data_IF_887034053261
#
_entry.id   IF_887034053261
#
_cell.length_a   1.000
_cell.length_b   1.000
_cell.length_c   1.000
_cell.angle_alpha   90.00
_cell.angle_beta   90.00
_cell.angle_gamma   90.00
#
_symmetry.space_group_name_H-M   'P 1'
#
loop_
_entity.id
_entity.type
_entity.pdbx_description
1 polymer ?
#
# COMPACT_ATOMS: atom_id res chain seq x y z
N UNK A 1 11.22 -4.74 -4.21
CA UNK A 1 10.83 -4.68 -2.57
C UNK A 1 9.84 -5.38 -2.13
N UNK A 2 10.45 -6.48 -1.04
CA UNK A 2 10.10 -7.34 -0.39
C UNK A 2 9.72 -7.00 1.09
N UNK A 3 9.03 -6.46 1.33
CA UNK A 3 8.62 -6.54 3.01
C UNK A 3 8.22 -8.01 3.63
N UNK A 4 9.39 -8.32 4.06
CA UNK A 4 9.41 -9.67 4.96
C UNK A 4 9.33 -9.36 6.67
N UNK A 5 8.31 -9.62 6.83
CA UNK A 5 8.31 -10.14 9.12
C UNK A 5 9.48 -11.00 9.13
N UNK A 6 10.49 -10.59 9.98
CA UNK A 6 11.39 -11.44 10.84
C UNK A 6 10.55 -11.64 12.14
N UNK A 7 10.80 -13.13 12.43
CA UNK A 7 10.23 -13.54 13.67
C UNK A 7 10.98 -13.19 15.14
N UNK A 8 11.70 -11.71 14.73
CA UNK A 8 12.57 -11.34 16.04
C UNK A 8 11.94 -10.00 16.30
N UNK A 9 11.00 -9.89 17.55
CA UNK A 9 10.53 -8.78 18.00
C UNK A 9 11.96 -7.81 18.07
N UNK A 10 11.59 -6.13 17.70
CA UNK A 10 11.84 -4.93 17.96
C UNK A 10 13.01 -4.66 16.76
N UNK A 11 12.32 -3.45 15.71
CA UNK A 11 12.85 -3.10 14.84
C UNK A 11 12.72 -3.62 13.33
N UNK A 12 11.85 -2.96 12.57
CA UNK A 12 11.53 -3.27 11.02
C UNK A 12 12.62 -2.78 10.21
N UNK A 13 12.69 -3.74 9.47
CA UNK A 13 14.02 -3.51 7.76
C UNK A 13 13.42 -3.27 6.36
N UNK A 14 13.30 -2.23 5.50
CA UNK A 14 12.97 -2.38 4.67
C UNK A 14 14.05 -3.61 3.78
N UNK A 15 13.53 -4.05 2.66
CA UNK A 15 14.43 -4.37 1.41
C UNK A 15 14.17 -3.82 0.27
N UNK A 16 15.20 -3.07 -0.10
CA UNK A 16 14.76 -2.69 -1.14
C UNK A 16 16.06 -3.32 -2.38
N UNK A 17 15.81 -3.95 -3.51
CA UNK A 17 16.87 -4.64 -3.84
C UNK A 17 17.72 -5.88 -3.42
N UNK A 18 17.24 -6.64 -2.59
CA UNK A 18 17.68 -7.34 -1.81
C UNK A 18 18.77 -6.57 -0.44
N UNK A 19 18.77 -5.45 -0.54
CA UNK A 19 19.90 -4.68 0.96
C UNK A 19 18.63 -4.12 1.55
N UNK A 20 19.27 -4.38 3.21
CA UNK A 20 18.48 -4.35 4.51
C UNK A 20 18.92 -2.16 4.56
N UNK A 21 17.71 -1.37 4.39
CA UNK A 21 17.50 -0.07 4.11
C UNK A 21 16.96 -0.22 5.95
N UNK A 22 17.39 0.54 6.65
CA UNK A 22 16.54 1.58 7.51
C UNK A 22 15.34 1.96 7.42
N UNK A 23 14.14 2.24 7.87
CA UNK A 23 12.55 3.04 8.02
C UNK A 23 13.19 4.12 7.58
N UNK A 24 12.94 4.67 6.52
CA UNK A 24 13.22 6.31 6.09
C UNK A 24 12.72 6.76 7.38
N UNK A 25 13.82 7.94 8.16
CA UNK A 25 13.76 8.64 8.89
C UNK A 25 12.59 10.00 8.43
N UNK A 26 11.50 10.04 9.76
CA UNK A 26 10.84 10.62 9.35
C UNK A 26 11.45 11.95 8.64
N UNK A 27 10.20 12.48 7.51
CA UNK A 27 10.37 13.70 6.71
C UNK A 27 10.23 14.58 6.90
N UNK A 28 10.94 15.83 7.46
CA UNK A 28 11.11 16.78 8.51
C UNK A 28 9.52 17.83 7.94
N UNK A 29 8.96 18.09 9.09
CA UNK A 29 7.80 18.66 8.35
C UNK A 29 7.66 19.61 7.63
N UNK A 30 9.45 20.50 7.72
CA UNK A 30 8.77 21.31 6.37
C UNK A 30 9.20 20.86 4.68
N UNK A 31 9.11 19.48 4.68
CA UNK A 31 9.50 19.11 3.43
C UNK A 31 7.47 18.24 3.18
N UNK A 32 6.98 17.94 4.04
CA UNK A 32 6.00 17.31 3.99
C UNK A 32 4.89 18.13 3.25
N UNK A 33 5.00 19.17 3.38
CA UNK A 33 4.07 20.51 2.50
C UNK A 33 4.19 20.11 1.30
N UNK A 34 5.14 19.74 0.57
CA UNK A 34 5.63 19.61 -0.96
C UNK A 34 5.35 18.21 -1.42
N UNK A 35 5.15 17.50 -0.59
CA UNK A 35 4.52 15.71 -0.89
C UNK A 35 3.29 15.51 -1.72
N UNK A 36 3.13 14.99 -2.37
CA UNK A 36 1.50 14.71 -3.13
C UNK A 36 0.83 13.36 -2.68
N UNK A 37 1.97 12.98 -1.58
CA UNK A 37 0.86 11.84 -1.26
C UNK A 37 -0.43 12.08 -0.30
N UNK A 38 -0.26 12.93 0.77
CA UNK A 38 -1.71 13.09 1.30
C UNK A 38 -2.77 13.60 0.40
N UNK A 39 -2.29 14.14 -0.43
CA UNK A 39 -3.89 14.47 -1.49
C UNK A 39 -4.25 13.65 -2.05
N UNK A 40 -3.42 12.27 -2.25
CA UNK A 40 -4.18 11.08 -2.81
C UNK A 40 -4.57 10.26 -1.89
N UNK A 41 -5.03 10.40 -0.74
CA UNK A 41 -5.40 9.30 0.23
C UNK A 41 -7.34 9.80 0.32
N UNK A 42 -8.03 8.97 0.14
CA UNK A 42 -9.21 8.83 0.27
C UNK A 42 -9.57 7.54 1.57
N UNK A 43 -10.26 8.52 2.09
CA UNK A 43 -10.34 7.58 3.58
C UNK A 43 -11.61 6.62 3.53
N UNK A 44 -11.65 5.00 3.47
CA UNK A 44 -12.82 3.90 3.15
C UNK A 44 -14.24 4.36 4.10
N UNK A 45 -15.34 3.90 3.86
CA UNK A 45 -16.42 4.08 4.29
C UNK A 45 -16.41 3.79 5.72
N UNK A 46 -17.02 4.81 6.83
CA UNK A 46 -17.03 4.38 7.94
C UNK A 46 -16.30 4.93 8.45
N UNK A 47 -14.90 5.32 7.86
CA UNK A 47 -13.36 5.39 8.99
C UNK A 47 -13.13 7.30 9.30
N UNK A 48 -13.53 7.57 9.82
CA UNK A 48 -13.08 9.30 9.99
C UNK A 48 -11.22 9.31 10.22
N UNK A 49 -10.67 8.75 10.75
CA UNK A 49 -8.84 8.99 10.84
C UNK A 49 -8.07 9.18 9.74
N UNK A 50 -7.32 10.00 9.64
CA UNK A 50 -6.38 9.34 8.68
C UNK A 50 -4.68 9.11 9.02
N UNK A 51 -3.85 8.08 7.84
CA UNK A 51 -2.74 8.05 8.16
C UNK A 51 -1.94 8.21 9.35
N UNK A 52 -2.33 9.50 9.22
CA UNK A 52 -0.99 10.85 9.50
C UNK A 52 -1.63 10.84 11.47
N UNK A 53 -3.03 10.62 11.88
CA UNK A 53 -3.68 10.86 12.74
C UNK A 53 -3.41 9.32 13.66
N UNK A 54 -3.26 8.65 12.68
CA UNK A 54 -3.04 6.74 13.23
C UNK A 54 -1.85 6.82 13.80
N UNK A 55 -2.41 6.15 14.93
CA UNK A 55 -0.97 5.40 16.02
C UNK A 55 -0.12 4.34 15.40
N UNK A 56 -0.61 3.71 14.29
CA UNK A 56 0.11 2.49 13.94
C UNK A 56 -0.33 2.68 12.19
N UNK A 57 0.08 2.83 11.33
CA UNK A 57 0.20 2.84 9.88
C UNK A 57 0.53 1.21 9.24
N UNK A 58 -0.36 0.41 8.57
CA UNK A 58 -0.26 -0.81 7.58
C UNK A 58 -0.68 -0.05 6.68
N UNK A 59 0.78 -0.82 5.72
CA UNK A 59 0.55 -0.22 4.02
C UNK A 59 0.56 -1.72 3.37
N UNK A 60 -0.16 -1.78 2.23
CA UNK A 60 -0.50 -2.66 1.29
C UNK A 60 -0.92 -2.23 0.08
N UNK A 61 -0.14 -2.20 -0.91
CA UNK A 61 -0.65 -2.00 -2.40
C UNK A 61 -0.43 -3.32 -3.66
N UNK A 62 -1.51 -2.94 -4.68
CA UNK A 62 -1.38 -4.17 -5.66
C UNK A 62 -2.55 -3.43 -6.61
N UNK A 63 -3.19 -4.60 -7.64
CA UNK A 63 -3.75 -4.01 -8.72
C UNK A 63 -4.95 -4.34 -8.68
N UNK A 64 -5.76 -5.43 -7.35
CA UNK A 64 -6.88 -5.42 -6.85
C UNK A 64 -7.94 -5.86 -8.17
N UNK A 65 -7.34 -6.46 -8.90
CA UNK A 65 -8.51 -6.80 -10.34
C UNK A 65 -9.51 -8.04 -9.78
N UNK A 66 -10.70 -8.10 -9.68
CA UNK A 66 -11.44 -8.74 -9.64
C UNK A 66 -11.57 -9.47 -7.99
N UNK A 67 -11.40 -8.17 -6.94
CA UNK A 67 -11.47 -8.58 -6.02
C UNK A 67 -11.97 -9.88 -5.19
N UNK A 68 -10.96 -10.91 -5.00
CA UNK A 68 -11.80 -11.98 -5.04
C UNK A 68 -11.25 -12.43 -3.37
N UNK A 69 -11.40 -14.21 -3.11
CA UNK A 69 -11.25 -14.39 -1.47
C UNK A 69 -9.61 -14.17 -0.97
N UNK A 70 -8.96 -14.45 -2.11
CA UNK A 70 -6.94 -14.26 -1.90
C UNK A 70 -7.08 -12.78 -1.24
N UNK A 71 -7.49 -11.94 -2.14
CA UNK A 71 -7.28 -10.68 -1.54
C UNK A 71 -8.02 -10.22 -0.48
N UNK A 72 -9.36 -10.52 -0.04
CA UNK A 72 -9.67 -10.72 1.45
C UNK A 72 -8.88 -11.11 2.34
N UNK A 73 -8.84 -12.18 2.07
CA UNK A 73 -7.56 -12.65 3.14
C UNK A 73 -6.49 -12.12 3.12
N UNK A 74 -5.57 -11.33 2.08
CA UNK A 74 -4.38 -10.76 2.93
C UNK A 74 -4.84 -9.64 3.48
N UNK A 75 -5.94 -8.50 2.52
CA UNK A 75 -6.50 -7.67 3.63
C UNK A 75 -6.73 -7.43 4.97
N UNK A 76 -7.27 -8.46 5.37
CA UNK A 76 -7.80 -9.03 6.78
C UNK A 76 -6.48 -9.40 8.06
N UNK A 77 -5.24 -9.68 6.95
CA UNK A 77 -4.34 -10.28 7.45
C UNK A 77 -3.81 -9.20 7.92
N UNK A 78 -3.34 -8.06 6.73
CA UNK A 78 -2.91 -6.78 7.16
C UNK A 78 -3.32 -5.62 7.70
N UNK A 79 -4.98 -5.75 7.81
CA UNK A 79 -5.45 -5.12 8.96
C UNK A 79 -5.00 -5.72 10.35
N UNK A 80 -5.14 -6.69 10.59
CA UNK A 80 -4.71 -7.24 12.04
C UNK A 80 -3.22 -6.94 12.39
N UNK A 81 -2.34 -6.47 11.68
CA UNK A 81 -1.54 -5.84 11.91
C UNK A 81 -1.01 -4.38 12.88
N UNK A 82 -1.81 -3.90 12.79
CA UNK A 82 -1.70 -2.04 13.39
C UNK A 82 -2.98 -1.49 13.06
N UNK A 83 -2.97 -0.15 14.15
CA UNK A 83 -4.47 0.33 13.80
C UNK A 83 -5.25 0.77 12.71
N UNK A 84 -4.32 0.79 11.45
CA UNK A 84 -4.80 1.33 10.52
C UNK A 84 -5.05 1.04 9.06
N UNK A 85 -5.47 0.64 8.40
CA UNK A 85 -4.73 0.12 6.96
C UNK A 85 -4.97 0.89 5.91
N UNK A 86 -3.50 1.44 5.19
CA UNK A 86 -3.77 1.60 3.89
C UNK A 86 -3.76 0.94 2.75
N UNK A 87 -4.23 1.27 1.75
CA UNK A 87 -4.23 0.83 0.87
C UNK A 87 -3.64 1.14 -0.70
N UNK A 88 -2.66 0.81 -1.11
CA UNK A 88 -2.26 1.42 -2.32
C UNK A 88 -2.77 0.81 -3.63
N UNK A 89 -3.76 1.62 -4.57
CA UNK A 89 -4.00 0.77 -5.98
C UNK A 89 -3.41 1.85 -7.04
N UNK A 90 -2.60 0.84 -7.85
CA UNK A 90 -1.96 1.03 -8.55
C UNK A 90 -2.96 1.64 -9.99
N UNK A 91 -2.67 2.47 -10.86
CA UNK A 91 -3.28 3.37 -11.82
C UNK A 91 -2.98 2.27 -13.00
N UNK A 92 -4.42 2.60 -13.97
CA UNK A 92 -4.52 1.43 -15.40
C UNK A 92 -3.15 2.14 -16.27
N UNK A 93 -2.56 2.89 -16.22
CA UNK A 93 -0.67 3.46 -17.07
C UNK A 93 -0.13 2.53 -15.96
N UNK A 94 0.50 2.44 -14.96
CA UNK A 94 1.19 1.59 -14.06
C UNK A 94 1.07 0.37 -14.55
N UNK A 95 -0.21 -0.05 -14.86
CA UNK A 95 -0.33 -1.49 -14.74
C UNK A 95 0.28 -1.99 -16.21
N UNK A 96 -0.22 -1.28 -17.29
CA UNK A 96 0.03 -1.22 -18.14
C UNK A 96 1.61 -1.60 -19.01
N UNK A 97 2.11 -0.38 -18.07
CA UNK A 97 3.65 -0.42 -18.06
C UNK A 97 4.58 -1.50 -17.52
N UNK A 98 3.69 -2.03 -16.59
CA UNK A 98 4.15 -3.70 -16.40
C UNK A 98 4.09 -4.99 -17.00
N UNK A 99 2.76 -4.53 -17.06
CA UNK A 99 2.42 -5.85 -17.51
C UNK A 99 2.13 -5.81 -19.16
N UNK A 100 2.33 -5.15 -19.89
CA UNK A 100 2.41 -4.79 -21.21
C UNK A 100 0.68 -4.89 -22.03
N UNK A 101 -0.08 -4.86 -21.17
CA UNK A 101 -1.21 -4.89 -22.28
C UNK A 101 -2.34 -3.98 -20.84
N UNK A 102 -4.25 -4.04 -22.07
CA UNK A 102 -4.42 -3.36 -21.47
C UNK A 102 -5.24 -3.87 -20.05
N UNK A 103 -5.46 -2.93 -19.10
CA UNK A 103 -6.39 -3.36 -17.91
C UNK A 103 -7.23 -4.17 -18.33
N UNK A 104 -7.52 -5.50 -17.04
CA UNK A 104 -8.53 -5.92 -17.11
C UNK A 104 -10.03 -5.43 -16.51
N UNK A 105 -9.58 -4.36 -15.56
CA UNK A 105 -10.46 -3.74 -14.97
C UNK A 105 -9.91 -2.47 -14.62
N UNK A 106 -11.05 -1.10 -14.50
CA UNK A 106 -10.86 0.09 -14.89
C UNK A 106 -9.88 0.73 -13.41
N UNK A 107 -9.34 1.33 -12.49
CA UNK A 107 -8.90 2.10 -11.82
C UNK A 107 -9.95 2.81 -10.99
N UNK A 108 -11.07 3.27 -11.65
CA UNK A 108 -11.94 3.97 -10.50
C UNK A 108 -12.72 2.39 -9.83
N UNK A 109 -12.86 0.98 -10.71
CA UNK A 109 -13.84 0.41 -10.27
C UNK A 109 -12.83 -0.14 -9.26
N UNK A 110 -11.65 -0.84 -9.39
CA UNK A 110 -10.62 -1.23 -8.41
C UNK A 110 -10.55 -0.40 -7.01
N UNK A 111 -10.78 1.17 -6.67
CA UNK A 111 -10.27 1.96 -6.11
C UNK A 111 -11.63 2.04 -5.53
N UNK A 112 -12.55 2.11 -5.66
CA UNK A 112 -14.17 2.05 -5.43
C UNK A 112 -14.25 0.87 -4.32
N UNK A 113 -13.62 0.11 -4.90
CA UNK A 113 -14.26 -1.51 -4.22
C UNK A 113 -13.37 -1.10 -2.84
N UNK A 114 -12.01 -0.78 -3.27
CA UNK A 114 -11.15 -1.03 -1.72
C UNK A 114 -11.94 -0.31 -1.20
N UNK A 115 -11.88 1.08 -1.25
CA UNK A 115 -12.61 1.81 -0.29
C UNK A 115 -13.93 1.32 0.52
N UNK A 116 -14.59 0.46 -0.38
CA UNK A 116 -15.96 -0.06 0.34
C UNK A 116 -15.30 -1.49 1.31
N UNK A 117 -14.11 -1.67 0.94
CA UNK A 117 -13.82 -3.02 1.85
C UNK A 117 -14.05 -2.77 3.65
N UNK A 118 -14.49 -3.61 4.34
CA UNK A 118 -14.31 -3.88 5.54
C UNK A 118 -12.93 -3.49 6.70
N UNK A 119 -12.08 -3.87 5.98
CA UNK A 119 -10.49 -4.50 6.63
C UNK A 119 -9.64 -2.76 6.09
N UNK A 120 -10.43 -2.19 4.76
CA UNK A 120 -9.48 -0.80 4.97
C UNK A 120 -10.13 0.08 5.55
N UNK A 121 -8.82 1.04 5.96
CA UNK A 121 -8.93 2.30 6.44
C UNK A 121 -8.92 3.44 5.68
N UNK A 122 -8.30 3.21 4.40
CA UNK A 122 -7.92 4.58 3.84
C UNK A 122 -7.53 3.97 2.19
N UNK A 123 -7.71 4.37 1.29
CA UNK A 123 -7.00 3.87 -0.14
C UNK A 123 -6.09 5.10 -0.81
N UNK A 124 -4.93 4.58 -0.97
CA UNK A 124 -4.18 5.73 -1.67
C UNK A 124 -3.77 5.45 -3.21
N UNK A 125 -4.48 6.38 -3.87
CA UNK A 125 -5.06 6.67 -5.67
C UNK A 125 -3.17 6.87 -5.85
N UNK A 126 -2.94 5.93 -7.27
CA UNK A 126 -1.83 6.14 -7.91
C UNK A 126 -1.05 5.54 -7.39
N UNK A 127 -1.04 4.77 -6.59
CA UNK A 127 -0.07 3.55 -5.78
C UNK A 127 1.28 3.57 -6.38
N UNK A 128 2.58 4.19 -6.51
CA UNK A 128 3.35 3.50 -7.81
C UNK A 128 4.10 2.34 -7.27
N UNK A 129 4.90 1.63 -8.28
CA UNK A 129 4.93 0.38 -8.44
C UNK A 129 6.02 0.12 -7.21
N UNK A 130 7.23 0.75 -7.18
CA UNK A 130 8.50 1.11 -6.13
C UNK A 130 8.13 1.75 -4.84
N UNK A 131 7.83 1.67 -3.84
CA UNK A 131 7.57 2.92 -2.71
C UNK A 131 8.73 3.87 -2.42
N UNK A 132 8.96 4.88 -2.29
CA UNK A 132 9.67 5.48 -1.82
C UNK A 132 9.47 6.02 -0.96
N UNK A 133 11.09 6.39 0.14
CA UNK A 133 11.20 6.95 1.17
C UNK A 133 10.56 8.57 1.45
N UNK A 134 10.15 8.92 0.39
CA UNK A 134 8.95 10.45 0.57
C UNK A 134 8.01 10.16 0.85
N UNK A 135 7.23 8.81 0.58
CA UNK A 135 5.86 7.90 0.30
C UNK A 135 5.51 8.12 1.58
N UNK A 136 6.75 6.51 2.24
CA UNK A 136 6.19 5.65 3.62
C UNK A 136 6.66 6.88 4.56
N UNK A 137 7.49 8.00 4.92
CA UNK A 137 7.11 8.78 5.70
C UNK A 137 6.11 9.93 5.54
N UNK A 138 6.06 10.42 4.65
CA UNK A 138 4.74 11.51 4.38
C UNK A 138 3.33 10.88 4.62
N UNK A 139 3.35 9.53 4.74
CA UNK A 139 2.06 8.75 5.17
C UNK A 139 2.08 8.21 5.90
N UNK A 140 2.95 8.19 7.17
CA UNK A 140 3.53 8.08 8.39
C UNK A 140 3.25 6.36 8.29
N UNK A 141 3.74 5.54 7.45
CA UNK A 141 3.87 4.45 7.15
C UNK A 141 5.06 3.81 7.64
N UNK A 142 4.47 2.38 8.97
CA UNK A 142 5.27 1.78 9.69
C UNK A 142 5.60 0.71 9.14
N UNK A 143 4.59 -0.05 8.63
CA UNK A 143 4.46 -1.82 8.43
C UNK A 143 4.52 -1.92 7.04
N UNK A 144 4.96 -2.59 5.70
CA UNK A 144 4.80 -2.78 4.97
C UNK A 144 4.68 -4.29 4.43
N UNK A 145 3.13 -4.25 4.25
CA UNK A 145 2.70 -6.32 3.75
C UNK A 145 2.90 -6.49 2.69
N UNK A 146 2.93 -7.97 2.40
CA UNK A 146 3.19 -8.09 0.80
C UNK A 146 2.77 -9.69 0.83
N UNK A 147 1.99 -10.28 -0.01
CA UNK A 147 1.91 -11.69 -0.13
C UNK A 147 2.91 -12.65 -0.50
N UNK A 148 2.75 -14.05 -0.08
CA UNK A 148 4.15 -14.98 -0.52
C UNK A 148 4.34 -15.06 -2.08
N UNK A 149 3.22 -14.31 -3.30
CA UNK A 149 3.21 -14.43 -4.28
C UNK A 149 3.61 -13.20 -4.78
N UNK A 150 4.49 -12.79 -5.68
CA UNK A 150 5.05 -11.81 -6.37
C UNK A 150 3.89 -10.74 -7.28
N UNK A 151 3.46 -9.62 -6.80
CA UNK A 151 2.49 -9.09 -7.20
C UNK A 151 2.50 -8.95 -9.02
N UNK A 152 3.90 -9.47 -9.45
CA UNK A 152 4.12 -9.96 -11.31
C UNK A 152 3.24 -10.70 -11.69
N UNK A 153 3.10 -11.60 -10.19
CA UNK A 153 2.12 -12.94 -11.27
C UNK A 153 1.22 -12.83 -10.33
N UNK A 154 0.38 -11.78 -9.88
CA UNK A 154 -1.33 -11.65 -9.06
C UNK A 154 -1.35 -10.75 -10.20
N UNK A 155 -0.54 -10.19 -10.76
CA UNK A 155 -1.82 -8.94 -11.54
C UNK A 155 -1.89 -9.52 -13.07
N UNK A 156 -1.92 -10.86 -13.37
CA UNK A 156 -1.90 -11.56 -14.62
C UNK A 156 -0.81 -11.85 -15.28
N UNK A 157 0.27 -11.12 -15.09
CA UNK A 157 1.61 -11.44 -15.70
C UNK A 157 1.84 -13.03 -16.25
N UNK A 158 2.33 -13.10 -17.35
CA UNK A 158 2.64 -14.41 -18.27
C UNK A 158 4.01 -14.67 -17.47
#
# INVERSE_FOLDING_TARGET
VIAFESRACESFAIRVNGELLLPPLPVSELDANHSPWPKQVELAEGTVEFPWDAREVVYIDGAWNFLHAGHQGILKQARARGCHLLVGVHSDETLREVFGGKCHESFETRFGRILQNRHVSSALKDAPWTLTADLLASLRIQKVVTGSVSKLKDGGGK
#
